data_IF_754189727311
#
_entry.id   IF_754189727311
#
_cell.length_a   1.000
_cell.length_b   1.000
_cell.length_c   1.000
_cell.angle_alpha   90.00
_cell.angle_beta   90.00
_cell.angle_gamma   90.00
#
_symmetry.space_group_name_H-M   'P 1'
#
loop_
_entity.id
_entity.type
_entity.pdbx_description
1 polymer ?
#
# COMPACT_ATOMS: atom_id res chain seq x y z
N UNK A 1 4.97 15.66 -24.24
CA UNK A 1 4.39 14.17 -23.95
C UNK A 1 3.52 14.14 -23.12
N UNK A 2 2.17 13.86 -23.45
CA UNK A 2 1.37 12.98 -22.86
C UNK A 2 1.65 11.64 -23.07
N UNK A 3 1.80 10.49 -21.20
CA UNK A 3 2.19 8.91 -21.44
C UNK A 3 0.90 8.18 -20.91
N UNK A 4 0.22 7.32 -21.16
CA UNK A 4 -0.88 6.48 -20.66
C UNK A 4 -0.38 4.95 -20.12
N UNK A 5 -1.04 4.24 -19.52
CA UNK A 5 -1.26 3.28 -19.66
C UNK A 5 -2.48 2.96 -20.31
N UNK A 6 -2.85 1.92 -20.88
CA UNK A 6 -4.00 1.10 -21.47
C UNK A 6 -4.55 -0.10 -21.05
N UNK A 7 -5.64 -0.39 -20.04
CA UNK A 7 -5.58 -1.76 -19.76
C UNK A 7 -5.87 -2.70 -20.21
N UNK A 8 -6.45 -2.44 -21.61
CA UNK A 8 -7.45 -3.54 -22.13
C UNK A 8 -5.91 -4.10 -23.31
N UNK A 9 -4.79 -3.64 -23.17
CA UNK A 9 -3.64 -3.86 -24.00
C UNK A 9 -2.95 -4.44 -23.36
N UNK A 10 -2.72 -4.01 -21.80
CA UNK A 10 -1.40 -3.98 -21.21
C UNK A 10 -0.19 -3.60 -21.63
N UNK A 11 -0.60 -2.00 -22.20
CA UNK A 11 0.92 -1.41 -23.05
C UNK A 11 0.69 -0.05 -22.31
N UNK A 12 1.85 0.44 -22.70
CA UNK A 12 2.15 2.12 -22.10
C UNK A 12 1.94 2.72 -23.86
N UNK A 13 1.26 3.95 -23.82
CA UNK A 13 1.34 4.33 -24.95
C UNK A 13 1.75 5.89 -25.19
N UNK A 14 2.62 6.29 -25.62
CA UNK A 14 3.32 7.91 -25.96
C UNK A 14 2.63 8.51 -27.09
N UNK A 15 2.05 9.71 -27.22
CA UNK A 15 1.64 10.62 -28.24
C UNK A 15 1.88 11.77 -28.26
N UNK A 16 2.50 12.17 -29.34
CA UNK A 16 3.08 13.96 -29.58
C UNK A 16 3.32 13.60 -30.66
N UNK A 17 3.78 15.32 -31.14
CA UNK A 17 3.84 15.54 -32.50
C UNK A 17 5.29 16.29 -32.92
N UNK A 18 5.85 16.30 -31.97
CA UNK A 18 7.75 16.85 -31.35
C UNK A 18 8.79 15.87 -31.38
N UNK A 19 9.56 15.88 -32.22
CA UNK A 19 10.86 15.43 -32.62
C UNK A 19 11.27 14.62 -31.05
N UNK A 20 10.85 15.85 -30.03
CA UNK A 20 11.49 15.56 -28.54
C UNK A 20 10.37 14.80 -27.95
N UNK A 21 9.40 14.02 -28.24
CA UNK A 21 8.46 13.39 -27.52
C UNK A 21 8.99 12.29 -28.34
N UNK A 22 9.09 11.86 -29.51
CA UNK A 22 9.41 10.97 -30.23
C UNK A 22 10.96 10.32 -29.78
N UNK A 23 11.71 10.99 -29.15
CA UNK A 23 13.47 11.07 -28.56
C UNK A 23 13.20 9.86 -26.87
N UNK A 24 12.13 11.02 -26.51
CA UNK A 24 11.69 10.62 -25.02
C UNK A 24 11.15 9.46 -25.04
N UNK A 25 10.38 9.00 -26.29
CA UNK A 25 9.45 7.59 -26.44
C UNK A 25 10.84 6.52 -26.76
N UNK A 26 11.29 6.83 -27.47
CA UNK A 26 12.34 5.96 -27.57
C UNK A 26 13.58 5.41 -26.05
N UNK A 27 13.66 6.15 -25.80
CA UNK A 27 14.28 6.17 -24.04
C UNK A 27 13.21 5.54 -23.45
N UNK A 28 12.25 5.15 -22.92
CA UNK A 28 11.13 4.69 -22.28
C UNK A 28 11.07 3.53 -23.26
N UNK A 29 11.52 2.89 -24.03
CA UNK A 29 10.85 1.58 -24.73
C UNK A 29 10.18 1.63 -26.15
N UNK A 30 9.71 2.50 -26.04
CA UNK A 30 8.15 2.58 -27.04
C UNK A 30 9.01 2.91 -28.16
N UNK A 31 9.31 1.79 -28.71
CA UNK A 31 9.69 1.21 -30.39
C UNK A 31 9.04 0.92 -31.62
N UNK A 32 7.60 1.05 -30.63
CA UNK A 32 6.08 -0.16 -32.32
C UNK A 32 5.62 1.19 -32.30
N UNK A 33 5.45 1.87 -33.48
CA UNK A 33 4.22 2.90 -33.74
C UNK A 33 3.18 1.83 -33.93
N UNK A 34 2.16 3.05 -32.85
CA UNK A 34 0.54 2.93 -32.76
C UNK A 34 -0.48 3.31 -32.56
N UNK A 35 -1.39 2.92 -32.59
CA UNK A 35 -2.62 4.15 -32.39
C UNK A 35 -3.20 3.48 -31.51
N UNK A 36 -3.94 4.62 -30.57
CA UNK A 36 -4.64 4.25 -29.48
C UNK A 36 -5.81 5.69 -29.44
N UNK A 37 -7.10 5.30 -28.75
CA UNK A 37 -8.12 6.28 -28.43
C UNK A 37 -8.31 6.97 -27.43
N UNK A 38 -7.60 8.30 -27.71
CA UNK A 38 -7.36 8.82 -26.06
C UNK A 38 -8.24 9.81 -25.68
N UNK A 39 -8.38 10.38 -24.86
CA UNK A 39 -9.53 12.18 -24.58
C UNK A 39 -8.21 13.36 -25.02
N UNK A 40 -9.04 14.17 -25.77
CA UNK A 40 -7.87 15.25 -25.84
C UNK A 40 -8.33 16.33 -25.03
N UNK A 41 -7.67 17.74 -25.08
CA UNK A 41 -7.85 18.12 -24.21
C UNK A 41 -9.28 19.20 -24.24
N UNK A 42 -9.63 18.90 -25.82
CA UNK A 42 -11.53 19.48 -25.67
C UNK A 42 -12.45 18.31 -25.48
N UNK A 43 -12.12 17.63 -24.14
CA UNK A 43 -13.17 16.21 -24.13
C UNK A 43 -13.56 15.45 -24.94
N UNK A 44 -13.04 15.23 -25.94
CA UNK A 44 -13.56 14.31 -27.04
C UNK A 44 -12.66 13.39 -27.36
N UNK A 45 -12.95 12.03 -27.30
CA UNK A 45 -12.34 10.74 -27.81
C UNK A 45 -11.85 10.81 -29.14
N UNK A 46 -10.43 10.45 -29.36
CA UNK A 46 -10.11 10.86 -30.56
C UNK A 46 -8.77 9.67 -30.94
N UNK A 47 -8.67 8.48 -31.74
CA UNK A 47 -7.72 8.19 -32.17
C UNK A 47 -6.02 9.03 -32.82
N UNK A 48 -4.93 8.33 -32.26
CA UNK A 48 -4.24 8.94 -32.09
C UNK A 48 -2.73 8.19 -32.94
N UNK A 49 -1.96 8.50 -33.43
CA UNK A 49 -0.95 7.76 -33.83
C UNK A 49 0.08 8.56 -32.87
N UNK A 50 1.01 7.15 -32.25
CA UNK A 50 1.39 7.24 -31.52
C UNK A 50 3.07 6.40 -31.50
N UNK A 51 3.44 5.73 -30.03
CA UNK A 51 4.33 4.90 -30.13
C UNK A 51 3.98 4.07 -28.85
N UNK A 52 3.87 2.85 -29.05
CA UNK A 52 3.46 2.17 -27.77
C UNK A 52 5.13 1.34 -27.52
N UNK A 53 5.20 1.00 -25.46
CA UNK A 53 6.06 -0.19 -25.23
C UNK A 53 4.90 -1.14 -24.43
N UNK A 54 5.65 -2.04 -24.45
CA UNK A 54 4.78 -2.74 -24.10
C UNK A 54 4.70 -2.82 -22.64
N UNK A 55 3.92 -3.51 -21.40
CA UNK A 55 4.02 -3.60 -19.99
C UNK A 55 5.27 -3.38 -19.20
N UNK A 56 6.17 -4.22 -19.16
CA UNK A 56 6.99 -4.96 -18.64
C UNK A 56 8.20 -4.21 -19.25
N UNK A 57 8.49 -4.14 -20.31
CA UNK A 57 9.40 -2.93 -21.51
C UNK A 57 9.73 -1.37 -20.80
N UNK A 58 7.96 -1.45 -20.94
CA UNK A 58 7.89 0.63 -20.38
C UNK A 58 8.04 0.53 -18.65
N UNK A 59 7.63 -0.83 -18.19
CA UNK A 59 7.73 -0.75 -16.51
C UNK A 59 9.17 -0.41 -16.43
N UNK A 60 10.60 -1.37 -16.75
CA UNK A 60 11.68 -1.63 -16.65
C UNK A 60 12.04 0.18 -16.87
N UNK A 61 11.97 0.47 -17.82
CA UNK A 61 12.31 2.09 -18.32
C UNK A 61 11.91 3.00 -17.04
N UNK A 62 10.74 3.00 -16.89
CA UNK A 62 10.30 4.20 -16.27
C UNK A 62 11.12 3.73 -14.74
N UNK A 63 10.97 2.77 -14.00
CA UNK A 63 11.36 2.37 -13.06
C UNK A 63 12.78 2.68 -12.45
N UNK A 64 13.63 2.72 -13.67
CA UNK A 64 15.06 2.96 -13.65
C UNK A 64 15.28 4.67 -13.70
N UNK A 65 14.45 5.69 -13.95
CA UNK A 65 14.56 7.19 -14.11
C UNK A 65 14.99 7.52 -12.74
N UNK A 66 16.59 8.07 -12.38
CA UNK A 66 16.64 8.95 -11.48
C UNK A 66 15.73 10.34 -10.81
N UNK A 67 16.14 10.65 -9.93
CA UNK A 67 15.65 11.56 -8.98
C UNK A 67 15.19 13.28 -9.96
N UNK A 68 16.68 13.46 -10.21
CA UNK A 68 17.21 14.27 -11.11
C UNK A 68 16.11 14.33 -12.81
N UNK A 69 16.64 12.95 -13.12
CA UNK A 69 15.32 12.81 -14.78
C UNK A 69 14.01 13.24 -14.19
N UNK A 70 13.39 12.86 -13.32
CA UNK A 70 12.14 12.88 -12.90
C UNK A 70 11.54 14.65 -13.11
N UNK A 71 12.51 15.30 -12.46
CA UNK A 71 12.19 16.79 -11.89
C UNK A 71 12.30 17.49 -12.94
N UNK A 72 13.27 16.72 -14.24
CA UNK A 72 12.95 17.69 -15.74
C UNK A 72 11.75 16.34 -16.80
N UNK A 73 11.04 16.07 -16.27
CA UNK A 73 10.95 14.75 -17.22
C UNK A 73 8.98 15.36 -17.27
N UNK A 74 8.65 15.00 -18.70
CA UNK A 74 7.18 15.64 -18.69
C UNK A 74 6.02 14.89 -17.48
N UNK A 75 5.28 15.83 -16.59
CA UNK A 75 3.96 14.97 -15.30
C UNK A 75 3.83 13.96 -15.74
N UNK A 76 3.20 13.46 -16.59
CA UNK A 76 2.96 12.04 -17.30
C UNK A 76 3.96 11.29 -17.02
N UNK A 77 5.52 11.39 -17.29
CA UNK A 77 6.58 10.47 -17.51
C UNK A 77 6.50 10.38 -15.85
N UNK A 78 7.03 11.46 -15.20
CA UNK A 78 7.01 11.70 -13.62
C UNK A 78 5.79 10.55 -13.21
N UNK A 79 4.60 11.05 -13.44
CA UNK A 79 3.51 10.16 -12.79
C UNK A 79 3.84 8.53 -12.83
N UNK A 80 4.04 8.42 -14.22
CA UNK A 80 4.23 7.04 -14.53
C UNK A 80 5.66 6.06 -13.81
N UNK A 81 6.79 7.16 -14.03
CA UNK A 81 7.72 6.53 -13.26
C UNK A 81 7.26 6.36 -11.60
N UNK A 82 7.06 7.09 -10.92
CA UNK A 82 6.55 7.04 -9.23
C UNK A 82 5.42 5.54 -9.39
N UNK A 83 4.30 5.38 -10.47
CA UNK A 83 3.52 4.55 -10.54
C UNK A 83 4.30 3.57 -10.62
N UNK A 84 5.44 3.11 -11.44
CA UNK A 84 6.40 2.18 -11.83
C UNK A 84 7.28 1.02 -10.68
N UNK A 85 7.75 2.25 -9.79
CA UNK A 85 8.71 2.28 -8.58
C UNK A 85 7.72 1.33 -7.52
N UNK A 86 6.43 2.22 -7.04
CA UNK A 86 5.10 1.70 -6.48
C UNK A 86 4.75 0.01 -6.45
N UNK A 87 4.91 -0.21 -7.92
CA UNK A 87 4.44 -1.37 -8.53
C UNK A 87 5.83 -2.83 -8.33
N UNK A 88 6.59 -2.01 -8.24
CA UNK A 88 7.88 -2.96 -8.19
C UNK A 88 8.21 -3.12 -6.35
N UNK A 89 8.10 -2.29 -5.70
CA UNK A 89 8.30 -1.78 -4.21
C UNK A 89 6.53 -2.91 -3.75
N UNK A 90 5.52 -2.78 -3.94
CA UNK A 90 4.29 -3.59 -3.45
C UNK A 90 5.16 -5.18 -3.98
N UNK A 91 5.50 -5.51 -5.13
CA UNK A 91 5.27 -7.13 -5.74
C UNK A 91 6.99 -7.53 -5.08
N UNK A 92 7.89 -6.90 -4.91
CA UNK A 92 9.48 -7.24 -4.44
C UNK A 92 8.85 -7.25 -2.27
N UNK A 93 8.05 -6.71 -2.19
CA UNK A 93 7.10 -6.80 -0.26
C UNK A 93 6.22 -8.24 -1.05
N UNK A 94 6.43 -8.62 -1.77
CA UNK A 94 5.21 -10.13 -1.48
C UNK A 94 3.94 -9.43 -1.49
N UNK A 95 3.69 -7.93 -1.47
CA UNK A 95 2.18 -7.32 -1.04
C UNK A 95 1.35 -7.54 -2.36
N UNK A 96 1.18 -8.98 -3.09
CA UNK A 96 0.09 -9.73 -4.15
C UNK A 96 -0.60 -10.52 -3.59
N UNK A 97 -1.81 -10.93 -4.11
CA UNK A 97 -2.69 -11.49 -4.04
C UNK A 97 -3.65 -12.62 -5.09
N UNK A 98 -3.75 -13.84 -5.15
CA UNK A 98 -4.95 -14.04 -6.32
C UNK A 98 -6.17 -13.75 -6.09
N UNK A 99 -6.80 -13.28 -7.16
CA UNK A 99 -8.41 -12.99 -7.47
C UNK A 99 -9.11 -13.60 -8.25
N UNK A 100 -10.29 -13.78 -8.56
CA UNK A 100 -10.75 -14.29 -9.32
C UNK A 100 -11.83 -13.08 -10.08
N UNK A 101 -11.20 -12.75 -11.22
CA UNK A 101 -12.13 -11.30 -11.78
C UNK A 101 -13.13 -11.74 -12.51
N UNK A 102 -14.23 -11.32 -13.19
CA UNK A 102 -15.04 -11.21 -14.56
C UNK A 102 -14.38 -10.52 -15.83
N UNK A 103 -14.07 -11.33 -16.33
CA UNK A 103 -13.60 -11.10 -17.93
C UNK A 103 -14.25 -11.41 -19.25
N UNK A 104 -14.58 -10.48 -20.14
CA UNK A 104 -15.43 -11.12 -21.16
C UNK A 104 -16.43 -12.02 -21.38
N UNK A 105 -17.26 -11.69 -20.71
CA UNK A 105 -18.31 -13.14 -19.95
C UNK A 105 -17.88 -14.08 -18.97
N UNK A 106 -16.76 -14.62 -19.07
CA UNK A 106 -16.00 -15.69 -18.21
C UNK A 106 -16.06 -15.00 -16.90
N UNK A 107 -14.65 -15.99 -16.34
CA UNK A 107 -14.19 -15.71 -15.37
C UNK A 107 -12.67 -16.33 -15.14
N UNK A 108 -11.49 -15.34 -14.94
CA UNK A 108 -10.06 -15.10 -15.19
C UNK A 108 -9.59 -14.98 -13.72
N UNK A 109 -8.27 -16.18 -13.31
CA UNK A 109 -8.01 -15.92 -11.67
C UNK A 109 -6.81 -14.73 -12.58
N UNK A 110 -6.54 -14.37 -12.02
CA UNK A 110 -5.48 -13.18 -11.72
C UNK A 110 -4.43 -12.77 -10.25
N UNK A 111 -3.35 -12.44 -10.52
CA UNK A 111 -2.57 -11.78 -9.27
C UNK A 111 -2.92 -10.27 -9.11
N UNK A 112 -3.23 -9.70 -8.27
CA UNK A 112 -3.25 -8.29 -8.36
C UNK A 112 -2.55 -7.64 -6.58
N UNK A 113 -2.57 -6.19 -6.61
CA UNK A 113 -1.90 -5.79 -5.58
C UNK A 113 -2.82 -6.02 -4.55
N UNK A 114 -1.82 -6.47 -3.13
CA UNK A 114 -2.30 -5.99 -1.56
C UNK A 114 -2.70 -4.82 -1.45
N UNK A 115 -3.07 -3.93 -0.65
CA UNK A 115 -3.46 -2.31 -0.40
C UNK A 115 -3.53 -2.44 1.18
N UNK A 116 -3.80 -3.32 1.95
CA UNK A 116 -4.31 -3.95 3.34
C UNK A 116 -3.57 -2.84 3.85
N UNK A 117 -2.26 -2.96 3.85
CA UNK A 117 -1.24 -1.26 4.21
C UNK A 117 -1.79 -0.21 4.31
N UNK A 118 -1.89 0.12 5.56
CA UNK A 118 -1.93 2.13 5.28
C UNK A 118 -1.35 2.90 4.44
N UNK A 119 0.32 2.70 4.94
CA UNK A 119 1.26 3.10 3.95
C UNK A 119 1.25 2.94 2.46
N UNK A 120 0.69 2.05 2.10
CA UNK A 120 0.72 1.39 0.70
C UNK A 120 -0.82 1.94 0.26
N UNK A 121 -2.04 1.86 0.73
CA UNK A 121 -2.76 2.48 0.14
C UNK A 121 -2.73 4.19 0.26
N UNK A 122 -2.10 4.63 1.46
CA UNK A 122 -2.06 6.21 1.06
C UNK A 122 -1.06 6.47 0.32
N UNK A 123 0.19 5.60 -0.67
CA UNK A 123 0.90 5.82 -1.53
C UNK A 123 0.21 6.17 -2.35
N UNK A 124 -0.67 5.12 -3.17
CA UNK A 124 -1.98 5.40 -4.41
C UNK A 124 -2.71 6.38 -4.00
N UNK A 125 -3.27 6.83 -3.00
CA UNK A 125 -4.10 7.89 -2.72
C UNK A 125 -3.40 8.98 -3.57
N UNK A 126 -1.97 9.50 -2.79
CA UNK A 126 -1.52 10.64 -3.05
C UNK A 126 -0.92 10.19 -4.28
N UNK A 127 -0.34 9.28 -4.90
CA UNK A 127 -0.16 9.52 -6.25
C UNK A 127 -1.33 9.48 -7.45
N UNK A 128 -2.18 9.37 -7.00
CA UNK A 128 -3.64 9.25 -7.79
C UNK A 128 -4.25 11.08 -7.38
N UNK A 129 -3.79 11.51 -6.48
CA UNK A 129 -4.05 13.26 -6.83
C UNK A 129 -3.17 14.10 -7.40
N UNK A 130 -1.78 13.34 -7.44
CA UNK A 130 -1.12 14.44 -7.53
C UNK A 130 -1.24 13.65 -9.51
N UNK A 131 -1.64 13.02 -9.98
CA UNK A 131 -1.50 12.53 -11.60
C UNK A 131 -2.29 13.47 -12.05
N UNK A 132 -1.38 13.63 -13.17
CA UNK A 132 -2.15 15.21 -14.54
C UNK A 132 -2.77 14.09 -15.15
N UNK A 133 -4.13 15.06 -15.74
CA UNK A 133 -5.15 14.73 -16.81
C UNK A 133 -4.98 13.67 -17.84
N UNK A 134 -3.64 14.12 -18.37
CA UNK A 134 -2.85 13.88 -19.49
C UNK A 134 -2.60 12.49 -19.50
N UNK A 135 -2.33 12.20 -17.73
CA UNK A 135 -1.81 10.42 -17.48
C UNK A 135 -2.70 9.80 -17.19
N UNK A 136 -4.48 9.87 -17.29
CA UNK A 136 -5.06 9.22 -17.44
C UNK A 136 -6.55 9.71 -18.26
N UNK A 137 -5.74 9.41 -19.59
CA UNK A 137 -6.83 10.66 -20.18
C UNK A 137 -7.41 9.23 -21.41
N UNK A 138 -7.24 8.44 -20.61
CA UNK A 138 -8.59 7.13 -21.48
C UNK A 138 -9.17 7.01 -21.12
N UNK A 139 -10.14 6.41 -22.21
CA UNK A 139 -11.40 6.18 -22.40
C UNK A 139 -11.88 5.32 -21.58
N UNK A 140 -12.90 5.49 -20.80
CA UNK A 140 -13.78 4.36 -19.59
C UNK A 140 -14.54 3.73 -20.53
N UNK A 141 -14.46 2.29 -20.81
CA UNK A 141 -15.54 0.86 -21.23
C UNK A 141 -16.52 1.33 -20.42
N UNK A 142 -18.09 1.91 -20.46
CA UNK A 142 -18.88 1.75 -19.43
C UNK A 142 -19.40 0.39 -19.15
N UNK A 143 -18.75 0.12 -17.56
CA UNK A 143 -18.82 -1.30 -17.13
C UNK A 143 -20.51 -1.97 -17.21
N UNK A 144 -20.67 -2.01 -18.43
CA UNK A 144 -22.80 -2.27 -18.34
C UNK A 144 -22.73 -2.23 -19.77
N UNK A 145 -23.14 -3.08 -20.22
CA UNK A 145 -24.10 -3.29 -21.33
C UNK A 145 -22.87 -3.18 -23.06
N UNK A 146 -22.84 -4.72 -23.48
CA UNK A 146 -22.42 -4.87 -24.49
C UNK A 146 -23.31 -4.17 -25.95
N UNK A 147 -23.93 -3.50 -25.67
CA UNK A 147 -25.12 -2.81 -26.32
C UNK A 147 -24.11 -1.89 -27.00
N UNK A 148 -23.78 -2.03 -28.52
CA UNK A 148 -23.05 -0.82 -29.12
C UNK A 148 -23.64 0.46 -29.29
N UNK A 149 -23.33 1.71 -28.85
CA UNK A 149 -23.66 2.65 -28.73
C UNK A 149 -24.94 3.35 -29.30
N UNK A 150 -26.08 2.70 -28.56
CA UNK A 150 -27.68 2.98 -28.95
C UNK A 150 -27.99 4.11 -29.50
N UNK A 151 -28.03 4.53 -30.34
CA UNK A 151 -29.20 5.52 -30.86
C UNK A 151 -30.35 5.36 -30.26
N UNK A 152 -30.31 5.41 -29.24
CA UNK A 152 -31.18 5.46 -28.27
C UNK A 152 -32.18 6.82 -28.76
N UNK A 153 -33.12 7.28 -29.59
CA UNK A 153 -34.31 8.20 -29.16
C UNK A 153 -34.50 8.29 -27.97
N UNK A 154 -35.03 9.13 -27.37
CA UNK A 154 -35.87 9.58 -26.25
C UNK A 154 -37.27 8.88 -26.14
N UNK A 155 -38.33 8.98 -25.21
CA UNK A 155 -39.28 8.80 -25.49
C UNK A 155 -40.11 9.53 -26.02
N UNK A 156 -39.45 10.66 -26.13
CA UNK A 156 -39.88 12.14 -26.81
C UNK A 156 -39.88 12.33 -28.20
N UNK A 157 -38.92 11.19 -28.72
CA UNK A 157 -38.41 10.78 -30.19
C UNK A 157 -37.30 11.88 -30.18
N UNK A 158 -36.54 12.54 -29.79
CA UNK A 158 -35.47 13.50 -29.71
C UNK A 158 -34.25 12.51 -30.08
N UNK A 159 -33.14 13.15 -30.76
CA UNK A 159 -31.90 12.13 -30.23
C UNK A 159 -31.24 12.62 -29.56
N UNK A 160 -31.20 11.42 -28.27
CA UNK A 160 -30.23 11.87 -27.35
C UNK A 160 -28.92 12.22 -28.13
N UNK A 161 -28.60 13.75 -26.74
CA UNK A 161 -27.33 14.23 -26.95
C UNK A 161 -26.17 13.23 -26.52
N UNK A 162 -25.25 13.33 -27.35
CA UNK A 162 -23.92 12.39 -27.54
C UNK A 162 -23.45 12.11 -26.12
N UNK A 163 -23.36 11.55 -24.92
CA UNK A 163 -22.78 11.79 -24.04
C UNK A 163 -21.26 11.88 -23.96
N UNK A 164 -20.69 12.85 -23.09
CA UNK A 164 -18.86 13.07 -23.07
C UNK A 164 -18.61 11.64 -22.85
N UNK A 165 -17.29 11.32 -23.37
CA UNK A 165 -16.82 10.01 -23.09
C UNK A 165 -16.43 9.94 -21.42
N UNK A 166 -16.50 8.60 -21.07
CA UNK A 166 -16.40 9.05 -19.51
C UNK A 166 -14.95 8.18 -19.39
N UNK A 167 -14.34 8.66 -18.76
CA UNK A 167 -12.76 8.93 -18.46
C UNK A 167 -12.18 8.00 -17.49
N UNK A 168 -11.17 7.15 -17.54
CA UNK A 168 -10.96 6.81 -16.46
C UNK A 168 -10.37 7.51 -15.54
N UNK A 169 -10.72 7.30 -13.89
CA UNK A 169 -10.32 8.49 -13.10
C UNK A 169 -9.18 7.49 -12.32
N UNK A 170 -7.88 8.51 -12.23
CA UNK A 170 -6.30 8.37 -11.76
C UNK A 170 -6.12 7.05 -11.13
N UNK A 171 -6.96 6.43 -9.42
CA UNK A 171 -7.24 6.15 -9.12
C UNK A 171 -7.68 4.82 -9.69
N UNK A 172 -8.06 4.35 -10.07
CA UNK A 172 -8.82 3.21 -11.17
C UNK A 172 -7.94 3.04 -12.02
N UNK A 173 -7.34 3.77 -12.83
CA UNK A 173 -6.32 3.22 -13.87
C UNK A 173 -4.68 2.97 -13.30
N UNK A 174 -4.42 3.90 -12.12
CA UNK A 174 -3.75 3.46 -11.02
C UNK A 174 -3.63 1.60 -10.69
N UNK A 175 -4.51 1.60 -10.21
CA UNK A 175 -5.39 0.36 -9.29
C UNK A 175 -4.72 -0.64 -10.98
N UNK A 176 -5.63 -1.12 -11.66
CA UNK A 176 -5.54 -1.50 -13.06
C UNK A 176 -4.38 -1.82 -13.54
N UNK A 177 -3.11 -0.87 -13.22
CA UNK A 177 -1.40 -0.64 -13.97
C UNK A 177 -0.85 -1.65 -12.49
N UNK A 178 -1.12 -1.50 -11.60
CA UNK A 178 -0.45 -1.98 -10.37
C UNK A 178 -0.80 -3.44 -10.28
N UNK A 179 -2.09 -4.24 -10.77
CA UNK A 179 -2.94 -5.20 -10.47
C UNK A 179 -2.39 -6.07 -12.18
N UNK A 180 -1.86 -5.14 -13.10
CA UNK A 180 -1.40 -5.95 -14.07
C UNK A 180 -0.03 -6.20 -14.06
N UNK A 181 1.10 -5.16 -13.56
CA UNK A 181 2.29 -5.17 -13.28
C UNK A 181 2.33 -6.65 -12.17
N UNK A 182 1.69 -6.95 -10.83
CA UNK A 182 1.72 -7.77 -10.23
C UNK A 182 1.27 -8.95 -11.00
N UNK A 183 0.09 -9.65 -11.72
CA UNK A 183 0.27 -10.53 -12.52
C UNK A 183 1.33 -10.72 -13.95
N UNK A 184 1.40 -10.28 -14.11
CA UNK A 184 2.75 -10.30 -15.28
C UNK A 184 3.83 -10.61 -14.50
N UNK A 185 4.41 -10.07 -13.80
CA UNK A 185 5.71 -10.80 -12.54
C UNK A 185 5.82 -11.80 -11.87
N UNK A 186 4.57 -11.99 -11.54
CA UNK A 186 3.93 -13.15 -10.77
C UNK A 186 3.67 -14.56 -11.61
N UNK A 187 3.24 -14.35 -13.12
CA UNK A 187 3.55 -15.74 -14.08
C UNK A 187 4.93 -15.80 -14.60
N UNK A 188 5.40 -14.81 -14.72
CA UNK A 188 7.28 -14.66 -15.12
C UNK A 188 7.98 -15.37 -14.03
N UNK A 189 7.81 -15.18 -13.05
CA UNK A 189 8.72 -16.23 -12.11
C UNK A 189 8.06 -17.61 -12.28
N UNK A 190 6.68 -17.99 -12.13
CA UNK A 190 5.90 -19.45 -12.13
C UNK A 190 6.91 -20.08 -13.33
N UNK A 191 6.63 -19.20 -14.72
CA UNK A 191 7.17 -19.83 -15.83
C UNK A 191 8.85 -20.94 -16.10
N UNK A 192 9.94 -19.96 -15.38
CA UNK A 192 10.74 -20.30 -14.70
C UNK A 192 11.13 -21.56 -13.55
N UNK A 193 9.82 -22.03 -13.32
CA UNK A 193 9.73 -23.67 -12.44
C UNK A 193 8.90 -24.23 -13.42
N UNK A 194 9.23 -25.43 -13.77
CA UNK A 194 8.29 -26.57 -14.32
C UNK A 194 7.22 -26.80 -13.62
N UNK A 195 5.84 -26.08 -14.15
CA UNK A 195 4.30 -26.25 -13.53
C UNK A 195 4.10 -28.07 -13.21
N UNK A 196 3.00 -28.05 -12.53
CA UNK A 196 2.79 -29.64 -12.29
C UNK A 196 2.03 -30.03 -13.32
N UNK A 197 2.44 -31.39 -13.72
CA UNK A 197 1.75 -32.60 -15.06
C UNK A 197 0.36 -31.63 -15.35
N UNK A 198 0.03 -32.25 -16.71
CA UNK A 198 -0.88 -31.84 -16.79
C UNK A 198 -2.41 -32.48 -16.56
N UNK A 199 -3.40 -31.60 -16.57
CA UNK A 199 -4.48 -31.80 -15.88
C UNK A 199 -4.78 -33.25 -15.63
N UNK A 200 -5.21 -33.82 -14.71
CA UNK A 200 -5.95 -35.42 -14.14
C UNK A 200 -7.17 -34.84 -14.42
N UNK A 201 -8.01 -35.67 -14.97
CA UNK A 201 -9.58 -35.99 -15.36
C UNK A 201 -10.70 -34.99 -14.28
N UNK A 202 -10.01 -34.84 -13.36
CA UNK A 202 -11.28 -33.99 -12.08
C UNK A 202 -10.16 -33.75 -11.37
N UNK A 203 -9.24 -32.54 -11.59
CA UNK A 203 -8.64 -31.73 -11.11
C UNK A 203 -9.33 -30.97 -9.62
N UNK A 204 -8.99 -30.43 -8.52
CA UNK A 204 -9.87 -30.30 -7.33
C UNK A 204 -9.37 -28.76 -7.70
N UNK A 205 -10.17 -27.58 -7.09
CA UNK A 205 -10.57 -26.55 -7.48
C UNK A 205 -9.28 -25.83 -7.47
N UNK A 206 -8.58 -26.41 -6.50
CA UNK A 206 -6.99 -25.55 -5.52
C UNK A 206 -6.08 -25.80 -6.77
N UNK A 207 -5.93 -26.74 -7.81
CA UNK A 207 -5.29 -27.09 -8.48
C UNK A 207 -5.56 -26.77 -10.19
N UNK A 208 -6.89 -26.15 -10.32
CA UNK A 208 -6.90 -25.76 -11.49
C UNK A 208 -7.24 -24.10 -11.41
N UNK A 209 -7.25 -23.89 -10.06
CA UNK A 209 -7.23 -21.96 -9.64
C UNK A 209 -5.51 -21.43 -9.53
N UNK A 210 -4.42 -22.82 -9.20
CA UNK A 210 -3.51 -22.47 -9.20
C UNK A 210 -2.65 -22.66 -11.20
N UNK A 211 -3.39 -23.67 -11.51
CA UNK A 211 -3.18 -23.47 -13.25
C UNK A 211 -3.71 -22.17 -13.71
N UNK A 212 -4.58 -21.87 -13.32
CA UNK A 212 -5.22 -20.57 -14.24
C UNK A 212 -4.47 -19.18 -13.39
N UNK A 213 -3.93 -19.38 -12.28
CA UNK A 213 -2.82 -18.26 -11.66
C UNK A 213 -1.38 -18.01 -12.42
N UNK A 214 -0.91 -18.89 -12.59
CA UNK A 214 0.35 -19.33 -13.29
C UNK A 214 0.59 -19.61 -14.51
N UNK A 215 -0.39 -20.04 -14.95
CA UNK A 215 -0.62 -20.42 -16.16
C UNK A 215 -1.00 -19.55 -17.64
N UNK A 216 -1.28 -20.40 -18.98
CA UNK A 216 -2.53 -19.66 -20.12
C UNK A 216 -2.61 -20.90 -20.09
N UNK A 217 -4.08 -21.16 -20.49
CA UNK A 217 -5.79 -19.48 -20.06
C UNK A 217 -5.35 -19.21 -18.77
N UNK A 218 -5.88 -18.14 -18.66
CA UNK A 218 -6.28 -17.72 -17.32
C UNK A 218 -7.56 -17.83 -16.54
N UNK A 219 -7.91 -18.91 -17.30
CA UNK A 219 -9.59 -19.16 -17.29
C UNK A 219 -9.68 -19.86 -15.94
N UNK A 220 -10.20 -19.43 -15.45
CA UNK A 220 -11.19 -20.19 -13.99
C UNK A 220 -12.28 -20.50 -13.90
N UNK A 221 -13.19 -21.55 -13.58
CA UNK A 221 -14.83 -21.79 -14.19
C UNK A 221 -15.04 -22.83 -12.83
N UNK A 222 -15.70 -22.12 -11.79
CA UNK A 222 -16.70 -23.04 -10.85
C UNK A 222 -17.45 -24.14 -11.82
N UNK A 223 -17.45 -25.45 -10.81
CA UNK A 223 -17.70 -26.48 -11.68
C UNK A 223 -18.77 -27.17 -10.36
N UNK A 224 -19.74 -27.81 -10.95
CA UNK A 224 -20.55 -28.61 -9.85
C UNK A 224 -21.76 -27.80 -8.55
N UNK A 225 -22.30 -28.70 -7.78
CA UNK A 225 -22.80 -27.73 -6.81
C UNK A 225 -22.11 -27.58 -6.21
N UNK A 226 -20.87 -28.30 -5.70
CA UNK A 226 -20.05 -27.86 -4.14
C UNK A 226 -19.29 -26.45 -4.48
N UNK A 227 -18.67 -26.25 -5.68
CA UNK A 227 -18.52 -24.89 -5.69
C UNK A 227 -18.65 -23.78 -6.14
N UNK A 228 -20.20 -23.58 -5.96
CA UNK A 228 -21.39 -22.89 -6.21
C UNK A 228 -20.94 -21.24 -5.86
N UNK A 229 -21.00 -21.50 -4.38
CA UNK A 229 -20.26 -20.31 -3.28
C UNK A 229 -19.03 -19.67 -4.29
N UNK A 230 -17.89 -20.83 -4.46
CA UNK A 230 -16.53 -20.80 -4.01
C UNK A 230 -16.10 -19.22 -4.43
N UNK A 231 -16.56 -18.46 -5.99
CA UNK A 231 -15.81 -17.85 -6.65
C UNK A 231 -16.54 -15.94 -5.13
N UNK A 232 -17.34 -16.43 -4.67
CA UNK A 232 -17.55 -15.64 -3.88
C UNK A 232 -17.09 -15.21 -2.14
N UNK A 233 -17.02 -16.63 -1.89
CA UNK A 233 -16.45 -16.95 -0.56
C UNK A 233 -14.87 -16.52 -0.70
N UNK A 234 -14.20 -16.98 -1.67
CA UNK A 234 -13.09 -16.68 -2.04
C UNK A 234 -12.99 -15.10 -2.13
N UNK A 235 -13.67 -14.01 -3.38
CA UNK A 235 -13.72 -12.80 -3.20
C UNK A 235 -13.82 -11.95 -1.75
N UNK A 236 -14.63 -12.76 -0.55
CA UNK A 236 -15.09 -12.33 0.56
C UNK A 236 -13.63 -12.92 1.50
N UNK A 237 -13.24 -13.78 1.33
CA UNK A 237 -11.75 -13.79 2.14
C UNK A 237 -10.74 -12.79 1.36
N UNK A 238 -10.77 -12.40 0.12
CA UNK A 238 -9.61 -11.34 -0.37
C UNK A 238 -9.62 -10.00 -0.25
N UNK A 239 -11.10 -9.65 0.14
CA UNK A 239 -11.55 -8.36 0.48
C UNK A 239 -10.87 -7.60 1.11
N UNK A 240 -10.13 -7.91 2.63
CA UNK A 240 -9.81 -7.18 2.96
C UNK A 240 -8.09 -6.76 2.79
N UNK A 241 -7.31 -7.75 2.25
CA UNK A 241 -6.38 -7.52 1.57
C UNK A 241 -6.44 -6.71 0.52
N UNK A 242 -7.60 -6.49 0.03
CA UNK A 242 -7.58 -5.79 -1.57
C UNK A 242 -7.51 -4.28 -1.38
N UNK A 243 -7.06 -4.11 0.23
CA UNK A 243 -7.82 -2.50 0.63
C UNK A 243 -9.03 -1.77 -0.04
N UNK A 244 -9.61 -1.25 0.78
CA UNK A 244 -10.94 -0.72 0.08
C UNK A 244 -10.58 1.06 0.84
N UNK A 245 -10.88 1.95 -0.10
CA UNK A 245 -10.43 2.97 0.04
C UNK A 245 -11.82 3.39 0.44
N UNK A 246 -13.10 3.48 0.47
CA UNK A 246 -14.12 3.68 0.72
C UNK A 246 -15.13 2.99 2.23
N UNK A 247 -14.52 2.14 2.82
CA UNK A 247 -14.64 1.32 3.70
C UNK A 247 -13.74 1.78 5.36
N UNK A 248 -14.29 2.32 6.50
CA UNK A 248 -13.81 1.99 7.37
C UNK A 248 -12.59 1.57 8.03
N UNK A 249 -11.77 0.76 8.09
CA UNK A 249 -10.46 0.20 8.97
C UNK A 249 -10.59 0.41 10.14
N UNK A 250 -10.86 -0.72 10.91
CA UNK A 250 -10.41 -0.57 12.72
C UNK A 250 -8.95 -0.11 12.79
N UNK A 251 -8.50 0.90 13.92
CA UNK A 251 -7.47 1.63 14.07
C UNK A 251 -7.43 1.17 16.13
N UNK A 252 -6.00 0.75 16.11
CA UNK A 252 -5.74 0.33 17.46
C UNK A 252 -5.05 1.78 18.09
N UNK A 253 -5.46 2.43 19.16
CA UNK A 253 -4.33 3.68 19.46
C UNK A 253 -4.11 2.82 20.71
N UNK A 254 -2.64 3.51 21.13
CA UNK A 254 -2.25 2.85 21.98
C UNK A 254 -2.29 4.28 22.89
N UNK A 255 -2.66 4.49 24.49
CA UNK A 255 -2.75 5.65 24.72
C UNK A 255 -1.32 5.31 26.29
N UNK A 256 -0.43 6.13 26.62
CA UNK A 256 0.52 5.84 27.78
C UNK A 256 -0.66 6.64 28.83
N UNK A 257 -0.16 5.39 30.11
CA UNK A 257 -0.35 5.57 31.40
C UNK A 257 -0.85 7.54 31.96
N UNK A 258 -2.22 7.35 32.23
CA UNK A 258 -2.39 8.76 32.99
C UNK A 258 -2.21 8.41 34.29
N UNK A 259 -0.95 9.25 34.94
CA UNK A 259 -0.76 9.22 36.94
C UNK A 259 -0.64 7.46 37.39
N UNK A 260 -1.32 7.07 37.85
CA UNK A 260 -1.12 5.60 38.19
C UNK A 260 -2.14 4.46 37.58
N UNK A 261 -2.99 5.08 36.36
CA UNK A 261 -3.67 4.28 35.36
C UNK A 261 -2.84 3.46 34.42
N UNK A 262 -3.44 2.48 34.05
CA UNK A 262 -2.63 1.26 32.99
C UNK A 262 -2.25 1.94 31.70
N UNK A 263 -1.89 1.40 31.22
CA UNK A 263 -2.18 1.47 29.41
C UNK A 263 -3.29 1.27 28.71
N UNK A 264 -3.22 2.04 28.20
CA UNK A 264 -4.81 1.78 27.38
C UNK A 264 -4.67 1.75 25.87
N UNK A 265 -5.30 0.79 25.02
CA UNK A 265 -5.66 0.35 24.22
C UNK A 265 -6.81 0.60 23.61
N UNK A 266 -7.12 1.80 22.82
CA UNK A 266 -8.51 2.56 22.61
C UNK A 266 -8.70 1.66 21.15
N UNK A 267 -9.75 1.52 20.46
CA UNK A 267 -10.69 0.85 19.56
C UNK A 267 -11.41 2.17 18.70
N UNK A 268 -11.07 2.30 17.59
CA UNK A 268 -11.54 3.17 16.18
C UNK A 268 -11.69 2.82 15.24
N UNK A 269 -12.56 3.50 14.71
CA UNK A 269 -12.73 3.46 12.73
C UNK A 269 -11.89 4.50 12.44
N UNK A 270 -11.16 4.27 11.14
CA UNK A 270 -10.40 5.14 10.36
C UNK A 270 -10.56 4.67 9.37
N UNK A 271 -10.52 6.48 8.37
CA UNK A 271 -10.71 6.42 7.28
C UNK A 271 -9.39 6.02 6.10
N UNK A 272 -9.80 5.11 5.06
CA UNK A 272 -8.11 4.78 4.64
C UNK A 272 -7.56 5.87 3.53
N UNK A 273 -8.52 6.73 3.15
CA UNK A 273 -7.87 7.42 2.47
C UNK A 273 -7.54 8.73 3.05
N UNK A 274 -7.62 9.59 4.29
CA UNK A 274 -7.61 10.26 5.21
C UNK A 274 -7.18 9.86 6.31
N UNK A 275 -5.99 9.07 7.33
CA UNK A 275 -5.73 8.85 8.28
C UNK A 275 -6.24 9.42 9.06
N UNK A 276 -6.58 11.08 9.41
CA UNK A 276 -6.86 11.85 10.54
C UNK A 276 -8.27 11.48 10.84
N UNK A 277 -8.94 11.05 10.44
CA UNK A 277 -10.46 10.79 10.15
C UNK A 277 -10.74 9.56 11.16
N UNK A 278 -10.51 9.52 12.39
CA UNK A 278 -10.76 8.63 13.28
C UNK A 278 -11.95 8.89 13.87
N UNK A 279 -13.16 7.94 14.13
CA UNK A 279 -14.27 7.80 14.63
C UNK A 279 -14.13 6.75 15.78
N UNK A 280 -14.46 6.88 17.33
CA UNK A 280 -14.19 6.46 18.34
C UNK A 280 -15.37 5.20 18.33
N UNK A 281 -15.08 4.37 18.90
CA UNK A 281 -15.74 2.72 18.77
C UNK A 281 -16.99 3.22 19.95
N UNK A 282 -17.00 4.24 20.95
CA UNK A 282 -18.49 4.34 21.66
C UNK A 282 -19.15 4.93 20.56
N UNK A 283 -19.00 5.89 19.63
CA UNK A 283 -19.66 6.69 18.89
C UNK A 283 -20.32 5.56 17.25
N UNK A 284 -19.42 4.83 17.32
CA UNK A 284 -19.88 3.37 16.37
C UNK A 284 -21.01 2.77 17.11
N UNK A 285 -20.82 2.68 18.32
CA UNK A 285 -22.29 1.64 19.20
C UNK A 285 -23.51 2.64 19.48
N UNK A 286 -23.34 4.22 19.56
CA UNK A 286 -24.46 4.72 20.10
C UNK A 286 -24.99 5.30 18.27
N UNK A 287 -24.25 4.89 16.97
CA UNK A 287 -25.20 5.22 16.07
C UNK A 287 -25.75 4.03 15.77
N UNK A 288 -25.87 2.82 16.15
CA UNK A 288 -26.84 1.95 16.07
C UNK A 288 -27.62 1.49 14.66
N UNK A 289 -26.52 1.47 13.76
CA UNK A 289 -26.76 0.77 12.30
C UNK A 289 -27.27 2.17 11.15
N UNK A 290 -26.97 3.67 12.37
CA UNK A 290 -27.11 4.85 10.88
C UNK A 290 -26.02 4.91 11.07
N UNK A 291 -26.16 5.33 9.30
CA UNK A 291 -24.76 5.71 8.40
C UNK A 291 -23.89 6.95 9.13
N UNK A 292 -22.56 6.74 9.76
CA UNK A 292 -22.21 7.53 10.52
C UNK A 292 -21.93 9.38 9.00
N UNK A 293 -22.74 9.92 9.42
CA UNK A 293 -22.75 11.19 8.85
C UNK A 293 -21.20 12.12 9.81
N UNK A 294 -20.73 11.67 10.26
CA UNK A 294 -19.80 11.97 10.75
C UNK A 294 -18.80 12.67 9.52
N UNK A 295 -18.22 13.78 9.74
CA UNK A 295 -17.20 14.46 8.34
C UNK A 295 -17.79 14.47 6.98
N UNK A 296 -18.99 14.60 6.77
CA UNK A 296 -19.58 15.04 5.46
C UNK A 296 -19.89 13.79 4.66
N UNK A 297 -19.57 12.40 5.11
CA UNK A 297 -19.36 11.22 4.28
C UNK A 297 -20.46 10.49 5.14
N UNK A 298 -20.69 9.62 4.06
CA UNK A 298 -22.16 8.44 4.01
C UNK A 298 -21.20 6.89 4.29
N UNK A 299 -20.35 6.78 5.15
CA UNK A 299 -19.92 5.48 4.83
C UNK A 299 -20.96 4.37 5.21
N UNK A 300 -20.74 4.10 4.16
CA UNK A 300 -21.67 2.75 3.32
C UNK A 300 -21.15 1.49 3.81
N UNK A 301 -21.57 0.57 4.93
CA UNK A 301 -21.64 -1.23 5.38
C UNK A 301 -21.24 -1.63 3.38
N UNK A 302 -19.61 -2.18 3.27
CA UNK A 302 -19.32 -3.08 2.47
C UNK A 302 -20.18 -4.41 2.26
N UNK A 303 -20.10 -5.39 1.93
CA UNK A 303 -20.60 -6.42 2.01
C UNK A 303 -21.01 -7.70 3.34
N UNK A 304 -20.31 -6.48 4.45
CA UNK A 304 -20.44 -7.21 5.75
C UNK A 304 -21.02 -6.42 6.78
N UNK A 305 -22.34 -5.81 6.06
CA UNK A 305 -23.08 -4.97 7.23
C UNK A 305 -22.51 -3.97 7.62
N UNK A 306 -22.78 -3.92 9.21
CA UNK A 306 -23.01 -2.07 9.35
C UNK A 306 -21.60 -1.36 9.89
N UNK A 307 -21.10 -0.56 10.54
CA UNK A 307 -19.84 -0.27 10.90
C UNK A 307 -19.74 -0.49 12.02
N UNK A 308 -20.64 -1.08 12.99
CA UNK A 308 -20.73 -2.13 13.90
C UNK A 308 -20.13 -3.46 13.85
N UNK A 309 -20.69 -4.34 12.20
CA UNK A 309 -20.52 -5.43 12.25
C UNK A 309 -18.89 -6.02 11.93
N UNK A 310 -18.46 -4.37 11.08
CA UNK A 310 -17.27 -4.16 11.01
C UNK A 310 -16.09 -4.48 11.66
N UNK A 311 -16.41 -3.36 12.83
CA UNK A 311 -15.31 -3.05 14.10
C UNK A 311 -15.77 -4.45 14.92
N UNK A 312 -16.72 -5.38 15.00
CA UNK A 312 -16.52 -7.19 15.63
C UNK A 312 -15.97 -7.82 14.87
N UNK A 313 -16.10 -7.91 13.11
CA UNK A 313 -15.41 -8.74 12.68
C UNK A 313 -13.49 -8.40 12.62
N UNK A 314 -12.93 -7.15 12.51
CA UNK A 314 -11.79 -6.25 13.31
C UNK A 314 -11.26 -6.91 14.40
N UNK A 315 -11.93 -6.75 15.21
CA UNK A 315 -11.81 -6.60 17.02
C UNK A 315 -12.05 -8.54 16.82
N UNK A 316 -12.46 -9.49 16.62
CA UNK A 316 -12.11 -10.80 16.51
C UNK A 316 -10.94 -11.40 15.83
N UNK A 317 -10.76 -10.60 14.60
CA UNK A 317 -9.28 -11.10 14.24
C UNK A 317 -8.12 -10.56 14.85
N UNK A 318 -7.89 -8.94 15.11
CA UNK A 318 -6.90 -8.70 15.76
C UNK A 318 -6.97 -9.37 17.10
N UNK A 319 -7.80 -9.91 17.49
CA UNK A 319 -7.81 -10.57 18.76
C UNK A 319 -6.80 -12.27 18.68
N UNK A 320 -6.63 -12.51 17.68
CA UNK A 320 -5.72 -13.66 16.91
C UNK A 320 -4.40 -13.37 16.97
N UNK A 321 -4.49 -12.08 16.81
CA UNK A 321 -2.93 -10.86 16.80
C UNK A 321 -1.81 -10.70 18.05
N UNK A 322 -2.94 -10.33 18.23
CA UNK A 322 -2.81 -9.78 19.76
C UNK A 322 -4.00 -10.45 20.86
N UNK A 323 -3.52 -11.10 22.14
CA UNK A 323 -4.64 -11.85 22.90
C UNK A 323 -5.20 -10.89 23.99
N UNK A 324 -4.86 -10.09 24.30
CA UNK A 324 -5.08 -9.11 25.40
C UNK A 324 -6.89 -8.25 25.19
N UNK A 325 -6.42 -7.81 23.35
CA UNK A 325 -7.96 -7.97 22.57
C UNK A 325 -9.38 -8.85 22.67
N UNK A 326 -9.02 -10.21 23.25
CA UNK A 326 -9.53 -11.03 23.77
C UNK A 326 -10.73 -11.15 24.81
N UNK A 327 -9.99 -10.50 26.03
CA UNK A 327 -10.63 -9.81 26.79
C UNK A 327 -12.24 -9.28 26.88
N UNK A 328 -12.42 -8.32 26.11
CA UNK A 328 -13.31 -7.47 26.07
C UNK A 328 -14.35 -7.78 24.91
N UNK A 329 -14.35 -8.96 23.87
CA UNK A 329 -14.75 -9.26 23.38
C UNK A 329 -15.86 -10.13 23.71
N UNK A 330 -15.54 -10.55 24.45
CA UNK A 330 -17.18 -10.74 25.20
C UNK A 330 -18.59 -9.28 25.95
N UNK A 331 -18.17 -8.30 25.74
CA UNK A 331 -18.68 -7.30 26.42
C UNK A 331 -19.52 -6.94 25.34
N UNK A 332 -20.87 -6.08 25.29
CA UNK A 332 -22.07 -5.21 24.44
C UNK A 332 -21.35 -4.42 23.51
N UNK A 333 -20.33 -3.75 24.08
CA UNK A 333 -20.40 -2.57 23.32
C UNK A 333 -18.63 -1.70 23.65
N UNK A 334 -17.24 -2.81 22.96
CA UNK A 334 -15.72 -2.70 23.51
C UNK A 334 -15.27 -1.49 23.00
N UNK A 335 -15.04 -0.83 23.98
CA UNK A 335 -14.48 0.43 23.08
C UNK A 335 -13.07 0.55 23.21
N UNK A 336 -12.49 -0.10 24.59
CA UNK A 336 -10.91 -0.11 24.73
C UNK A 336 -10.63 -1.36 25.56
N UNK A 337 -9.77 -1.74 25.56
CA UNK A 337 -8.49 -2.94 26.71
C UNK A 337 -7.51 -2.07 27.46
N UNK A 338 -8.07 -2.61 28.91
CA UNK A 338 -6.40 -1.59 29.72
C UNK A 338 -5.33 -3.03 29.63
N UNK A 339 -4.14 -2.29 29.46
CA UNK A 339 -2.40 -3.12 29.38
C UNK A 339 -2.02 -2.92 30.20
N UNK A 340 -1.14 -4.03 31.15
CA UNK A 340 0.00 -4.07 32.04
C UNK A 340 1.13 -3.21 31.18
N UNK A 341 1.96 -3.14 31.99
CA UNK A 341 3.41 -2.65 30.90
C UNK A 341 3.83 -3.43 30.36
N UNK A 342 3.59 -4.82 30.69
CA UNK A 342 4.59 -5.37 30.20
C UNK A 342 3.99 -6.31 28.33
N UNK A 343 2.47 -5.73 28.61
CA UNK A 343 1.54 -5.95 27.22
C UNK A 343 1.61 -5.02 26.70
N UNK A 344 1.87 -3.78 26.91
CA UNK A 344 2.14 -2.34 25.99
C UNK A 344 3.19 -2.76 25.30
N UNK A 345 4.40 -3.21 26.27
CA UNK A 345 5.38 -3.52 25.40
C UNK A 345 5.90 -4.31 24.39
N UNK A 346 4.87 -5.29 24.70
CA UNK A 346 4.67 -7.27 23.87
C UNK A 346 3.90 -6.20 22.46
N UNK A 347 2.77 -5.15 22.95
CA UNK A 347 2.22 -4.58 21.83
C UNK A 347 3.15 -3.47 21.06
N UNK A 348 4.07 -2.67 21.52
CA UNK A 348 4.84 -2.21 20.72
C UNK A 348 6.08 -2.66 19.74
N UNK A 349 6.67 -4.12 20.42
CA UNK A 349 7.24 -4.77 19.30
C UNK A 349 7.01 -5.45 18.47
N UNK A 350 5.50 -6.68 18.41
CA UNK A 350 5.21 -7.06 18.47
C UNK A 350 3.79 -7.25 17.32
N UNK A 351 3.06 -6.84 18.25
CA UNK A 351 1.65 -6.60 17.68
C UNK A 351 1.56 -5.47 16.83
N UNK A 352 1.81 -3.91 16.92
CA UNK A 352 2.15 -2.86 15.88
C UNK A 352 2.15 -3.51 14.91
N UNK A 353 3.28 -4.16 14.48
CA UNK A 353 4.01 -4.25 13.53
C UNK A 353 2.71 -5.07 12.69
N UNK A 354 2.55 -6.52 13.05
CA UNK A 354 1.90 -7.34 12.94
C UNK A 354 0.36 -7.13 12.33
N UNK A 355 -0.27 -5.71 13.45
CA UNK A 355 -2.08 -5.65 13.14
C UNK A 355 -1.69 -4.52 11.87
N UNK A 356 -0.62 -3.65 11.26
CA UNK A 356 -0.33 -2.66 10.20
C UNK A 356 -0.60 -3.62 9.16
N UNK A 357 0.31 -5.12 9.39
CA UNK A 357 0.70 -5.85 7.68
C UNK A 357 -1.01 -6.70 8.31
N UNK A 358 -1.60 -6.83 8.57
CA UNK A 358 -2.66 -7.21 8.06
C UNK A 358 -4.10 -6.20 8.22
N UNK A 359 -3.71 -4.87 7.80
CA UNK A 359 -4.60 -3.52 7.29
C UNK A 359 -5.06 -3.24 8.35
N UNK A 360 -4.69 -2.97 9.59
CA UNK A 360 -5.49 -2.22 10.67
C UNK A 360 -4.43 -1.34 11.07
N UNK A 361 -5.07 0.23 11.33
CA UNK A 361 -4.83 1.65 11.67
C UNK A 361 -4.27 1.46 12.86
N UNK A 362 -2.82 1.52 13.38
CA UNK A 362 -1.80 1.65 14.41
C UNK A 362 -1.72 2.77 14.81
N UNK A 363 -1.67 3.48 16.07
CA UNK A 363 -1.38 4.90 15.91
C UNK A 363 -0.67 4.88 17.72
N UNK A 364 0.61 5.20 17.98
CA UNK A 364 1.32 4.95 18.92
C UNK A 364 1.88 6.66 19.47
N UNK A 365 1.98 6.76 20.60
CA UNK A 365 2.31 8.24 21.14
C UNK A 365 3.72 8.47 20.61
N UNK A 366 3.99 9.39 20.21
CA UNK A 366 5.43 9.70 19.61
C UNK A 366 6.67 9.86 20.93
N UNK A 367 6.90 9.50 22.17
CA UNK A 367 7.27 9.43 23.22
C UNK A 367 7.94 8.13 23.17
N UNK A 368 6.88 7.13 22.59
CA UNK A 368 7.25 5.81 23.20
C UNK A 368 7.86 5.09 21.77
N UNK A 369 8.39 6.01 20.37
CA UNK A 369 8.52 5.43 19.35
C UNK A 369 10.17 6.12 19.71
N UNK A 370 11.46 4.71 18.70
CA UNK A 370 12.89 5.30 18.58
C UNK A 370 12.94 6.37 18.91
N UNK A 371 12.79 7.52 18.20
CA UNK A 371 12.55 8.88 18.29
C UNK A 371 12.59 9.49 19.54
N UNK A 372 11.59 9.11 20.57
CA UNK A 372 11.19 9.08 22.02
C UNK A 372 11.86 8.95 23.00
N UNK A 373 12.31 7.84 22.55
CA UNK A 373 13.81 7.03 23.49
C UNK A 373 14.64 8.16 24.01
N UNK A 374 15.13 9.14 23.13
CA UNK A 374 16.05 9.94 23.66
C UNK A 374 15.52 10.91 24.20
N UNK A 375 13.66 11.27 25.00
CA UNK A 375 13.49 12.35 25.49
C UNK A 375 13.21 11.64 26.87
N UNK A 376 12.67 10.48 26.67
CA UNK A 376 12.06 9.43 27.61
C UNK A 376 13.88 9.34 29.06
N UNK A 377 15.09 9.03 28.07
CA UNK A 377 16.03 9.18 28.47
C UNK A 377 16.36 10.17 29.57
N UNK A 378 16.48 11.12 28.47
CA UNK A 378 16.62 12.30 29.16
C UNK A 378 15.74 13.16 30.83
N UNK A 379 14.49 12.74 30.74
CA UNK A 379 13.58 13.15 31.53
C UNK A 379 13.90 12.48 33.42
N UNK A 380 14.43 11.00 32.53
CA UNK A 380 15.06 10.14 33.63
C UNK A 380 16.11 10.59 34.65
N UNK A 381 17.13 11.17 33.64
CA UNK A 381 18.15 11.67 34.56
C UNK A 381 17.59 12.67 34.91
N UNK A 382 16.93 13.29 34.78
CA UNK A 382 16.43 14.99 35.16
C UNK A 382 16.16 14.55 37.05
N UNK A 383 14.75 13.58 36.54
CA UNK A 383 14.31 13.25 37.74
C UNK A 383 15.13 12.50 38.97
N UNK A 384 16.32 11.72 38.39
CA UNK A 384 17.43 11.21 39.24
C UNK A 384 18.16 12.01 39.79
N UNK A 385 18.61 13.08 38.77
CA UNK A 385 19.29 14.37 39.66
C UNK A 385 18.48 15.10 39.87
N UNK A 386 17.45 15.56 40.11
CA UNK A 386 16.55 16.05 41.10
C UNK A 386 16.28 15.45 42.74
N UNK A 387 16.72 14.28 42.48
CA UNK A 387 16.49 13.49 43.76
C UNK A 387 18.13 13.36 44.57
N UNK A 388 18.90 13.51 43.69
CA UNK A 388 20.27 13.53 44.54
C UNK A 388 20.99 15.09 45.10
N UNK A 389 20.17 16.17 44.32
CA UNK A 389 20.75 17.40 45.04
C UNK A 389 19.49 18.06 45.92
N UNK A 390 18.81 16.98 46.92
CA UNK A 390 18.22 17.48 47.68
C UNK A 390 18.48 16.84 49.11
N UNK A 391 19.61 16.02 49.30
CA UNK A 391 20.19 14.96 49.93
C UNK A 391 21.05 15.14 51.05
N UNK A 392 21.81 16.37 50.86
CA UNK A 392 23.06 17.06 50.93
C UNK A 392 23.39 18.17 51.47
N UNK A 393 22.96 18.75 53.15
CA UNK A 393 22.89 20.02 53.61
C UNK A 393 22.93 20.12 54.78
N UNK A 394 22.83 19.03 56.02
CA UNK A 394 23.32 19.23 57.15
C UNK A 394 24.52 18.66 58.09
N UNK A 395 25.67 19.83 57.56
CA UNK A 395 26.98 19.36 59.09
C UNK A 395 27.54 20.35 58.68
N UNK A 396 27.70 21.02 59.88
CA UNK A 396 28.67 22.21 60.66
C UNK A 396 30.35 21.31 61.02
N UNK A 397 31.14 21.75 60.29
CA UNK A 397 31.85 22.34 61.37
C UNK A 397 33.41 22.88 60.80
N UNK A 398 34.44 23.61 61.36
CA UNK A 398 34.99 24.62 61.10
C UNK A 398 36.56 24.41 60.30
N UNK A 399 36.94 24.64 59.31
CA UNK A 399 38.34 25.60 59.36
C UNK A 399 38.77 25.87 57.83
N UNK A 400 39.66 27.29 58.30
CA UNK A 400 40.74 27.76 56.97
C UNK A 400 41.58 27.24 58.02
N UNK A 401 43.23 27.86 56.89
CA UNK A 401 43.56 27.96 55.27
C UNK A 401 43.72 26.93 54.72
N UNK A 402 44.53 26.86 53.38
CA UNK A 402 45.19 28.42 52.28
C UNK A 402 45.12 28.22 51.10
N UNK A 403 45.01 29.26 50.25
CA UNK A 403 45.20 29.03 48.92
C UNK A 403 46.73 29.71 48.41
N UNK A 404 47.32 28.92 47.71
CA UNK A 404 47.66 30.11 46.66
C UNK A 404 47.92 29.63 45.19
N UNK A 405 46.25 30.17 44.08
CA UNK A 405 47.14 30.54 42.97
C UNK A 405 47.20 29.76 41.65
N UNK A 406 46.69 30.26 40.45
CA UNK A 406 46.76 28.98 39.17
C UNK A 406 48.23 29.03 38.33
N UNK A 407 48.43 27.94 37.79
CA UNK A 407 49.51 28.25 36.38
C UNK A 407 48.92 27.39 35.59
N UNK A 408 48.88 28.33 34.04
CA UNK A 408 48.28 27.85 32.61
C UNK A 408 49.04 27.02 31.67
N UNK A 409 48.57 26.45 30.27
CA UNK A 409 48.35 25.47 30.05
C UNK A 409 49.16 24.37 29.22
N UNK A 410 48.66 23.40 28.71
CA UNK A 410 49.17 22.76 27.99
C UNK A 410 49.87 23.02 26.81
N UNK A 411 50.48 22.51 26.19
CA UNK A 411 50.63 22.23 24.47
C UNK A 411 50.13 20.98 23.89
N UNK A 412 49.72 20.85 22.71
CA UNK A 412 49.52 19.96 22.31
C UNK A 412 50.47 18.87 21.09
N UNK A 413 50.26 17.74 21.36
CA UNK A 413 50.60 16.39 20.50
C UNK A 413 49.66 16.35 19.46
N UNK A 414 50.22 16.44 18.02
CA UNK A 414 49.54 15.56 16.39
C UNK A 414 49.54 14.15 16.59
N UNK A 415 48.88 13.53 15.71
CA UNK A 415 48.78 11.73 15.61
C UNK A 415 49.31 11.23 14.63
N UNK A 416 49.63 9.89 15.06
CA UNK A 416 50.31 8.48 14.42
C UNK A 416 49.12 7.63 14.61
N UNK A 417 49.04 6.29 14.20
CA UNK A 417 49.22 5.62 12.95
C UNK A 417 48.11 4.93 12.42
N UNK A 418 47.70 4.85 10.86
CA UNK A 418 47.16 3.79 10.14
C UNK A 418 47.80 2.37 10.18
N UNK A 419 47.40 0.71 10.29
CA UNK A 419 48.27 0.48 9.88
C UNK A 419 47.41 -0.32 8.63
N UNK A 420 48.12 -1.12 7.23
CA UNK A 420 47.20 -1.20 6.17
C UNK A 420 46.89 -3.15 6.17
N UNK A 421 46.12 -3.09 5.47
CA UNK A 421 45.70 -4.89 4.97
C UNK A 421 46.61 -5.60 4.18
N UNK A 422 46.59 -6.69 4.26
CA UNK A 422 47.72 -7.32 3.29
C UNK A 422 46.84 -8.24 1.92
N UNK A 423 47.22 -8.42 1.24
CA UNK A 423 47.23 -8.79 -0.69
C UNK A 423 47.53 -10.22 -1.62
N UNK A 424 46.17 -10.48 -1.54
CA UNK A 424 46.20 -11.55 -2.70
C UNK A 424 46.89 -13.06 -2.58
N UNK A 425 46.70 -14.06 -2.97
CA UNK A 425 46.55 -15.22 -3.72
C UNK A 425 45.91 -16.24 -4.74
N UNK A 426 45.91 -16.40 -5.60
CA UNK A 426 45.75 -17.27 -6.57
C UNK A 426 46.60 -17.75 -7.80
N UNK A 427 46.32 -19.02 -8.81
CA UNK A 427 45.72 -20.10 -8.61
C UNK A 427 46.45 -21.18 -8.65
N UNK A 428 46.40 -22.75 -9.20
CA UNK A 428 45.94 -23.06 -10.62
C UNK A 428 44.26 -23.94 -10.36
N UNK A 429 44.22 -25.03 -11.44
CA UNK A 429 44.43 -24.65 -12.54
C UNK A 429 44.41 -26.46 -13.56
N UNK A 430 43.61 -27.05 -13.41
CA UNK A 430 43.08 -28.22 -14.30
C UNK A 430 41.79 -28.60 -14.93
N UNK A 431 41.50 -29.03 -16.73
CA UNK A 431 41.72 -29.58 -17.61
C UNK A 431 40.85 -30.73 -17.40
N UNK A 432 40.63 -30.89 -18.63
CA UNK A 432 39.25 -31.08 -19.03
C UNK A 432 39.33 -32.68 -19.51
N UNK A 433 38.01 -33.41 -19.41
CA UNK A 433 38.06 -34.59 -20.41
C UNK A 433 36.40 -35.09 -20.71
N UNK A 434 35.96 -35.43 -21.79
CA UNK A 434 35.19 -36.19 -22.46
C UNK A 434 33.74 -35.03 -22.66
#
# INVERSE_FOLDING_TARGET
MPLVFLPDDLRFFLWGDTDQDRLAARALGATTPAEALVVTKTGRAARKPGEAAPLLGGLAALARMAQGDLEHAPPSVAAWSLASKLALDLVVRERVVPRIARAGGGTEARWVVSLAAPEDAARLAALARAMPAAAHAVPAASAGDGRAASTGKTSDGRARAPRAPEVWSAGALLRAFLDAVADALARGSATNHPGPPQRPARAPWEHRLLLALTGSPRTFAAEGLAERGLVADLDAWIRPALGACDVLRACFRLEPPEGDRGFVLRFLLQAPDDPSLLVPAADVWKARGRALKALGRTFSSGALGGPEEALLGALGTAARLFAPIGRVLGEATPEHVDLAPAEAWAFLEQAAPALREAGFGVIVPGELLASGRRLLRLRQRVVDGGRAAAGAGERDDRDQPEQPEPHDPEKPHEPLEEPQAPHAAHPPGEEATK
#
